data_IF_326682318575
#
_entry.id   IF_326682318575
#
_cell.length_a   1.000
_cell.length_b   1.000
_cell.length_c   1.000
_cell.angle_alpha   90.00
_cell.angle_beta   90.00
_cell.angle_gamma   90.00
#
_symmetry.space_group_name_H-M   'P 1'
#
loop_
_entity.id
_entity.type
_entity.pdbx_description
1 polymer ?
#
# COMPACT_ATOMS: atom_id res chain seq x y z
N UNK A 1 19.69 -13.84 1.77
CA UNK A 1 17.96 -14.87 1.85
C UNK A 1 17.98 -14.82 3.39
N UNK A 2 16.87 -13.94 4.16
CA UNK A 2 16.72 -14.24 5.48
C UNK A 2 17.22 -13.09 6.56
N UNK A 3 16.86 -11.88 5.62
CA UNK A 3 16.75 -10.74 6.58
C UNK A 3 15.33 -9.79 6.28
N UNK A 4 14.57 -10.60 5.86
CA UNK A 4 13.44 -10.50 5.77
C UNK A 4 12.44 -11.46 5.65
N UNK A 5 11.10 -10.99 6.66
CA UNK A 5 10.21 -11.93 6.41
C UNK A 5 9.67 -12.69 4.86
N UNK A 6 9.61 -14.26 5.31
CA UNK A 6 9.09 -15.20 4.18
C UNK A 6 7.57 -14.94 4.68
N UNK A 7 6.41 -14.83 3.44
CA UNK A 7 5.49 -14.66 3.35
C UNK A 7 4.97 -15.30 2.31
N UNK A 8 3.36 -15.76 2.57
CA UNK A 8 2.71 -16.20 2.20
C UNK A 8 1.67 -15.58 1.48
N UNK A 9 1.28 -15.27 0.30
CA UNK A 9 0.19 -14.71 -0.20
C UNK A 9 -0.94 -15.07 -0.73
N UNK A 10 -2.01 -15.56 -0.22
CA UNK A 10 -3.36 -15.91 -0.74
C UNK A 10 -4.44 -15.05 -1.29
N UNK A 11 -4.60 -15.39 -2.87
CA UNK A 11 -5.92 -15.13 -3.69
C UNK A 11 -7.25 -15.49 -3.46
N UNK A 12 -8.12 -15.17 -2.55
CA UNK A 12 -9.51 -15.80 -2.70
C UNK A 12 -10.43 -14.91 -3.08
N UNK A 13 -10.97 -14.92 -4.87
CA UNK A 13 -11.84 -13.60 -5.14
C UNK A 13 -11.22 -12.48 -4.90
N UNK A 14 -12.36 -11.69 -3.78
CA UNK A 14 -11.98 -10.58 -3.14
C UNK A 14 -11.30 -10.37 -2.27
N UNK A 15 -11.24 -11.54 -1.13
CA UNK A 15 -9.61 -11.42 -0.27
C UNK A 15 -8.90 -11.83 -0.67
N UNK A 16 -8.05 -11.61 -0.31
CA UNK A 16 -6.35 -11.33 0.24
C UNK A 16 -5.81 -11.86 1.74
N UNK A 17 -5.24 -12.10 1.87
CA UNK A 17 -4.61 -13.22 2.84
C UNK A 17 -3.18 -12.96 2.90
N UNK A 18 -2.13 -12.60 3.92
CA UNK A 18 -1.24 -12.52 4.17
C UNK A 18 -0.57 -13.31 5.48
N UNK A 19 0.06 -14.17 5.53
CA UNK A 19 0.36 -14.95 7.02
C UNK A 19 2.25 -14.85 6.63
N UNK A 20 2.54 -14.83 7.46
CA UNK A 20 4.24 -14.77 7.82
C UNK A 20 4.72 -16.31 8.67
N UNK A 21 5.22 -17.47 7.00
CA UNK A 21 5.54 -18.29 7.24
C UNK A 21 7.00 -18.25 8.72
N UNK A 22 7.75 -17.42 8.08
CA UNK A 22 8.66 -17.17 9.11
C UNK A 22 9.61 -15.95 8.99
N UNK A 23 9.98 -15.31 10.15
CA UNK A 23 10.91 -13.87 10.21
C UNK A 23 11.87 -14.29 9.64
N UNK A 24 13.02 -13.42 9.89
CA UNK A 24 14.55 -13.18 9.62
C UNK A 24 14.76 -14.28 10.14
N UNK A 25 16.48 -14.75 9.60
CA UNK A 25 17.31 -16.21 10.51
C UNK A 25 18.54 -16.33 9.50
N UNK A 26 19.28 -16.23 10.58
CA UNK A 26 21.02 -16.65 10.00
C UNK A 26 20.96 -17.17 8.53
N UNK A 27 21.58 -16.88 7.28
CA UNK A 27 22.44 -17.66 6.43
C UNK A 27 23.64 -17.96 5.36
N UNK A 28 23.85 -18.54 5.36
CA UNK A 28 25.55 -18.49 5.38
C UNK A 28 25.83 -17.78 3.96
N UNK A 29 26.35 -17.10 3.44
CA UNK A 29 26.88 -16.10 2.46
C UNK A 29 27.99 -16.16 2.44
N UNK A 30 28.88 -14.98 1.38
CA UNK A 30 30.13 -14.50 1.24
C UNK A 30 30.52 -13.51 2.36
N UNK A 31 29.85 -13.24 2.90
CA UNK A 31 29.98 -12.04 3.93
C UNK A 31 29.09 -13.24 5.22
N UNK A 32 30.34 -13.27 6.24
CA UNK A 32 30.19 -14.15 7.55
C UNK A 32 29.33 -13.60 8.71
N UNK A 33 28.55 -11.83 8.29
CA UNK A 33 28.37 -11.34 9.12
C UNK A 33 26.83 -11.86 9.12
N UNK A 34 26.47 -12.47 7.86
CA UNK A 34 24.73 -13.00 7.98
C UNK A 34 24.67 -14.26 8.49
N UNK A 35 26.04 -14.89 9.05
CA UNK A 35 25.71 -16.23 9.77
C UNK A 35 25.42 -15.77 11.21
N UNK A 36 24.96 -14.63 11.66
CA UNK A 36 25.34 -13.86 12.85
C UNK A 36 23.89 -13.56 13.52
N UNK A 37 23.18 -13.04 12.36
CA UNK A 37 21.67 -12.65 12.78
C UNK A 37 20.88 -13.70 13.33
N UNK A 38 20.69 -12.88 14.80
CA UNK A 38 19.87 -13.64 15.72
C UNK A 38 18.47 -13.25 15.83
N UNK A 39 17.63 -11.94 15.25
CA UNK A 39 16.70 -11.05 15.61
C UNK A 39 15.48 -11.97 14.69
N UNK A 40 14.24 -12.44 15.01
CA UNK A 40 13.45 -12.94 13.84
C UNK A 40 12.53 -11.73 13.69
N UNK A 41 12.01 -10.69 14.61
CA UNK A 41 10.91 -10.12 14.14
C UNK A 41 11.87 -8.49 12.99
N UNK A 42 11.02 -8.37 11.96
CA UNK A 42 11.33 -7.33 10.96
C UNK A 42 10.05 -6.31 10.70
N UNK A 43 9.32 -6.36 11.88
CA UNK A 43 8.11 -5.97 11.23
C UNK A 43 6.90 -6.50 10.91
N UNK A 44 5.93 -5.84 10.54
CA UNK A 44 4.50 -6.05 9.98
C UNK A 44 4.35 -5.15 8.80
N UNK A 45 3.50 -5.63 8.26
CA UNK A 45 3.21 -5.09 6.88
C UNK A 45 1.78 -4.09 7.08
N UNK A 46 1.82 -3.39 7.90
CA UNK A 46 0.89 -2.28 8.02
C UNK A 46 -0.15 -1.67 6.57
N UNK A 47 0.76 -1.23 5.61
CA UNK A 47 0.04 -0.27 4.35
C UNK A 47 -1.62 -1.40 3.91
N UNK A 48 -1.08 -2.81 3.90
CA UNK A 48 -1.70 -3.71 3.38
C UNK A 48 -3.26 -3.52 4.01
N UNK A 49 -3.30 -2.76 5.00
CA UNK A 49 -4.41 -3.12 5.98
C UNK A 49 -5.55 -1.55 5.21
N UNK A 50 -4.70 -0.77 4.72
CA UNK A 50 -5.17 0.62 4.28
C UNK A 50 -6.09 0.34 2.89
N UNK A 51 -7.47 0.91 3.33
CA UNK A 51 -7.94 1.19 2.01
C UNK A 51 -7.40 1.90 0.97
N UNK A 52 -7.87 2.52 -0.21
CA UNK A 52 -7.10 3.20 -0.92
C UNK A 52 -8.09 4.72 -0.98
N UNK A 53 -7.53 5.85 -0.44
CA UNK A 53 -8.16 6.62 -0.16
C UNK A 53 -7.51 7.76 -0.54
N UNK A 54 -7.23 8.28 -1.95
CA UNK A 54 -6.68 9.92 -2.54
C UNK A 54 -7.08 10.95 -2.07
N UNK A 55 -6.62 12.01 -1.51
CA UNK A 55 -7.04 13.16 -1.35
C UNK A 55 -7.78 13.95 -2.56
N UNK A 56 -8.47 14.07 -2.44
CA UNK A 56 -9.58 14.48 -3.45
C UNK A 56 -9.27 15.99 -4.59
N UNK A 57 -8.26 16.88 -3.71
CA UNK A 57 -7.39 17.54 -4.66
C UNK A 57 -5.85 17.31 -5.00
N UNK A 58 -5.33 16.45 -4.35
CA UNK A 58 -4.16 16.13 -4.32
C UNK A 58 -3.45 15.07 -5.32
N UNK A 59 -4.35 14.14 -5.33
CA UNK A 59 -4.17 12.51 -5.24
C UNK A 59 -3.51 11.94 -4.17
N UNK A 60 -2.79 12.62 -3.41
CA UNK A 60 -1.78 11.80 -2.03
C UNK A 60 -3.04 11.02 -1.39
N UNK A 61 -2.11 9.45 -1.34
CA UNK A 61 -2.64 8.36 -0.05
C UNK A 61 -2.71 9.46 0.86
N UNK A 62 -4.10 8.98 1.57
CA UNK A 62 -4.28 9.32 3.25
C UNK A 62 -3.76 8.82 4.08
N UNK A 63 -2.12 8.39 4.44
CA UNK A 63 -1.65 7.59 5.92
C UNK A 63 -2.56 7.68 6.99
N UNK A 64 -2.92 8.74 7.44
CA UNK A 64 -3.61 8.72 8.67
C UNK A 64 -4.85 7.79 8.85
N UNK A 65 -4.40 6.49 8.92
CA UNK A 65 -5.73 5.85 8.94
C UNK A 65 -6.17 5.34 10.67
N UNK A 66 -7.31 5.81 11.19
CA UNK A 66 -8.04 4.97 12.10
C UNK A 66 -8.45 3.80 12.35
N UNK A 67 -7.74 3.06 13.59
CA UNK A 67 -8.34 1.75 13.94
C UNK A 67 -9.32 1.99 14.87
N UNK A 68 -10.80 1.27 14.10
CA UNK A 68 -12.18 1.78 14.57
C UNK A 68 -12.45 0.45 15.60
N UNK A 69 -11.24 -0.93 15.31
CA UNK A 69 -11.94 -1.57 16.46
C UNK A 69 -10.73 -2.64 16.83
N UNK A 70 -10.35 -2.80 18.56
CA UNK A 70 -9.23 -3.42 18.44
C UNK A 70 -9.67 -4.75 19.22
N UNK A 71 -9.03 -6.04 19.59
CA UNK A 71 -8.89 -6.48 20.62
C UNK A 71 -8.06 -7.73 20.68
N UNK A 72 -8.23 -8.58 21.82
CA UNK A 72 -7.23 -9.35 21.56
C UNK A 72 -7.51 -9.80 21.04
N UNK A 73 -5.91 -11.04 20.67
CA UNK A 73 -6.31 -11.79 19.47
C UNK A 73 -6.27 -13.25 19.67
N UNK A 74 -7.33 -13.96 18.95
CA UNK A 74 -7.97 -14.99 18.88
C UNK A 74 -7.37 -16.41 18.97
N UNK A 75 -7.74 -17.62 19.02
CA UNK A 75 -6.98 -18.96 18.73
C UNK A 75 -6.78 -18.78 16.92
N UNK A 76 -5.60 -19.51 16.70
CA UNK A 76 -5.46 -19.01 15.18
C UNK A 76 -5.13 -17.71 14.04
N UNK A 77 -4.99 -16.71 15.32
CA UNK A 77 -4.06 -15.64 15.15
C UNK A 77 -2.91 -15.42 15.18
N UNK A 78 -1.94 -15.17 14.07
CA UNK A 78 -0.44 -15.26 14.41
C UNK A 78 -0.28 -13.85 14.15
N UNK A 79 0.94 -13.68 14.69
CA UNK A 79 1.40 -11.99 14.58
C UNK A 79 2.02 -11.97 12.85
N UNK A 80 1.82 -10.43 12.52
CA UNK A 80 1.90 -10.45 11.14
C UNK A 80 0.71 -10.65 10.27
N UNK A 81 -0.68 -11.66 10.89
CA UNK A 81 -1.42 -12.02 9.67
C UNK A 81 -2.17 -10.74 9.60
N UNK A 82 -2.32 -10.83 7.99
CA UNK A 82 -2.99 -9.74 7.56
C UNK A 82 -4.51 -10.35 6.30
N UNK A 83 -5.26 -9.65 6.57
CA UNK A 83 -6.63 -10.31 5.64
C UNK A 83 -6.81 -8.44 5.50
N UNK A 84 -7.52 -8.94 3.69
CA UNK A 84 -7.68 -7.42 3.01
C UNK A 84 -9.22 -8.36 2.28
N UNK A 85 -10.46 -7.43 2.38
CA UNK A 85 -11.66 -7.09 1.71
C UNK A 85 -11.29 -6.29 0.46
N UNK A 86 -11.02 -6.99 -0.64
CA UNK A 86 -10.43 -5.58 -1.99
C UNK A 86 -11.41 -4.91 -2.58
N UNK A 87 -12.72 -5.51 -2.47
CA UNK A 87 -14.50 -4.98 -3.11
C UNK A 87 -14.35 -3.67 -1.79
N UNK A 88 -14.04 -3.96 -0.69
CA UNK A 88 -14.55 -2.87 0.39
C UNK A 88 -13.50 -1.92 0.43
N UNK A 89 -12.19 -1.90 0.07
CA UNK A 89 -11.25 -1.13 -0.69
C UNK A 89 -11.52 -0.70 -1.83
N UNK A 90 -11.63 -1.18 -2.74
CA UNK A 90 -12.11 -0.49 -4.12
C UNK A 90 -13.94 0.61 -4.02
N UNK A 91 -14.67 0.22 -2.69
CA UNK A 91 -15.33 0.93 -2.42
C UNK A 91 -15.43 2.22 -1.70
N UNK A 92 -14.46 1.98 -0.85
CA UNK A 92 -13.25 3.24 -0.16
C UNK A 92 -13.02 4.25 -1.58
N UNK A 93 -12.50 4.12 -2.15
CA UNK A 93 -11.80 4.20 -3.41
C UNK A 93 -12.54 5.08 -4.13
N UNK A 94 -13.86 4.14 -4.37
CA UNK A 94 -14.86 5.26 -5.46
C UNK A 94 -15.67 6.26 -4.84
N UNK A 95 -15.57 6.15 -3.40
CA UNK A 95 -16.21 7.48 -2.11
C UNK A 95 -15.48 8.63 -2.52
N UNK A 96 -14.27 8.25 -2.64
CA UNK A 96 -13.10 9.43 -2.64
C UNK A 96 -13.20 10.25 -3.74
N UNK A 97 -12.83 8.87 -5.08
CA UNK A 97 -12.83 9.85 -6.39
C UNK A 97 -14.20 10.50 -6.54
N UNK A 98 -15.00 9.87 -6.18
CA UNK A 98 -16.48 11.08 -6.17
C UNK A 98 -16.16 12.44 -5.88
N UNK A 99 -15.27 12.70 -4.84
CA UNK A 99 -15.35 13.53 -4.38
C UNK A 99 -14.31 14.95 -5.21
N UNK A 100 -13.37 14.30 -6.08
CA UNK A 100 -12.92 15.05 -7.02
C UNK A 100 -13.36 15.70 -8.04
N UNK A 101 -12.64 16.78 -8.44
CA UNK A 101 -12.87 17.63 -9.91
C UNK A 101 -12.56 17.04 -11.13
N UNK A 102 -13.40 16.90 -12.15
CA UNK A 102 -12.95 16.30 -13.86
C UNK A 102 -11.74 17.10 -14.23
N UNK A 103 -10.60 16.74 -14.35
CA UNK A 103 -9.52 17.44 -14.98
C UNK A 103 -10.07 17.57 -16.65
N UNK A 104 -11.32 16.82 -16.90
CA UNK A 104 -12.16 17.64 -18.58
C UNK A 104 -12.65 18.49 -18.47
N UNK A 105 -13.45 18.73 -17.05
CA UNK A 105 -14.38 19.97 -16.72
C UNK A 105 -13.69 21.36 -16.38
N UNK A 106 -12.48 20.88 -15.12
CA UNK A 106 -12.28 21.78 -14.48
C UNK A 106 -10.55 22.27 -14.81
N UNK A 107 -10.09 22.11 -15.39
CA UNK A 107 -8.33 22.10 -15.80
C UNK A 107 -8.18 23.56 -16.50
N UNK A 108 -7.71 24.30 -15.79
CA UNK A 108 -7.17 25.75 -15.93
C UNK A 108 -6.73 25.67 -17.55
N UNK A 109 -5.68 25.10 -18.05
CA UNK A 109 -5.39 24.67 -19.01
C UNK A 109 -5.41 23.44 -19.91
N UNK A 110 -6.49 22.93 -20.09
CA UNK A 110 -6.70 21.47 -20.42
C UNK A 110 -5.69 20.60 -20.75
N UNK A 111 -5.06 20.44 -19.52
CA UNK A 111 -4.26 19.21 -19.08
C UNK A 111 -4.87 18.75 -18.01
N UNK A 112 -4.03 17.14 -17.95
CA UNK A 112 -5.02 16.43 -17.06
C UNK A 112 -3.87 16.56 -15.36
N UNK A 113 -3.24 17.61 -15.12
CA UNK A 113 -3.04 18.18 -13.94
C UNK A 113 -2.11 19.26 -14.36
N UNK A 114 -1.97 20.48 -13.42
CA UNK A 114 -1.12 21.84 -13.51
C UNK A 114 0.22 21.51 -13.71
N UNK A 115 0.76 22.11 -14.71
CA UNK A 115 2.32 21.65 -15.02
C UNK A 115 3.54 22.73 -14.10
N UNK A 116 2.77 23.52 -13.78
CA UNK A 116 3.41 24.36 -12.82
C UNK A 116 3.87 23.86 -11.56
N UNK A 117 2.95 22.84 -10.85
CA UNK A 117 2.92 21.87 -9.99
C UNK A 117 4.90 20.52 -9.89
N UNK A 118 5.61 21.66 -8.69
CA UNK A 118 6.45 21.00 -8.48
C UNK A 118 5.97 19.08 -7.71
N UNK A 119 7.24 17.91 -8.58
CA UNK A 119 6.89 16.82 -8.49
C UNK A 119 8.31 16.12 -8.68
N UNK A 120 9.02 15.03 -7.95
CA UNK A 120 9.88 14.22 -8.44
C UNK A 120 9.65 13.00 -9.99
N UNK A 121 10.90 13.04 -10.49
CA UNK A 121 10.48 12.28 -11.51
C UNK A 121 9.14 13.26 -12.51
N UNK A 122 9.37 14.37 -12.84
CA UNK A 122 8.44 15.23 -13.38
C UNK A 122 7.98 14.62 -15.05
N UNK A 123 7.04 14.20 -15.44
CA UNK A 123 6.98 13.79 -16.77
C UNK A 123 6.93 14.37 -17.83
N UNK A 124 7.23 13.77 -18.94
CA UNK A 124 7.11 14.59 -20.18
C UNK A 124 6.29 15.55 -20.51
N UNK A 125 5.94 16.65 -21.40
CA UNK A 125 4.85 17.67 -21.57
C UNK A 125 3.90 16.42 -22.18
N UNK A 126 3.79 15.57 -23.35
CA UNK A 126 2.50 14.98 -23.75
C UNK A 126 2.16 14.03 -22.58
N UNK A 127 2.75 13.49 -21.74
CA UNK A 127 1.88 12.98 -20.67
C UNK A 127 0.55 13.16 -19.71
N UNK A 128 0.86 15.36 -20.36
CA UNK A 128 -0.13 15.94 -19.47
C UNK A 128 -1.45 15.71 -20.36
N UNK A 129 -1.34 15.63 -21.47
CA UNK A 129 -1.95 15.90 -22.70
C UNK A 129 -3.14 15.18 -22.16
N UNK A 130 -4.90 15.30 -22.33
CA UNK A 130 -6.15 14.62 -21.81
C UNK A 130 -6.51 14.46 -23.27
N UNK A 131 -6.62 13.07 -23.34
CA UNK A 131 -6.72 12.60 -24.49
C UNK A 131 -8.54 13.17 -24.82
N UNK A 132 -8.64 14.13 -25.99
CA UNK A 132 -10.09 14.46 -25.86
C UNK A 132 -10.83 13.23 -26.80
#
# INVERSE_FOLDING_TARGET
AGMSNLAELEENGDERKLDILHGARAWKSTDPDTSRVWWEDVGVHQNLTHAVQPDPISGAHCWLQKAVSVRKAREGEAYGDVQVDTRRSMEVYRRWHALTRSAVDHSPDGTRRPYWLKRPLKPVRAAYELKR
#
